data_IF_608950091550
#
_entry.id   IF_608950091550
#
_cell.length_a   1.000
_cell.length_b   1.000
_cell.length_c   1.000
_cell.angle_alpha   90.00
_cell.angle_beta   90.00
_cell.angle_gamma   90.00
#
_symmetry.space_group_name_H-M   'P 1'
#
loop_
_entity.id
_entity.type
_entity.pdbx_description
1 polymer ?
#
# COMPACT_ATOMS: atom_id res chain seq x y z
N UNK A 1 -2.21 33.56 1.63
CA UNK A 1 -2.40 32.59 1.02
C UNK A 1 -1.78 31.72 1.75
N UNK A 2 -2.38 30.76 2.18
CA UNK A 2 -1.69 28.71 2.70
C UNK A 2 -0.96 28.45 0.61
N UNK A 3 0.15 28.18 0.45
CA UNK A 3 0.19 28.07 -1.06
C UNK A 3 -0.29 26.40 -0.76
N UNK A 4 -0.54 26.17 -2.22
CA UNK A 4 -1.26 24.67 -2.51
C UNK A 4 0.06 23.93 -2.27
N UNK A 5 0.01 22.91 -1.62
CA UNK A 5 1.09 21.97 -0.61
C UNK A 5 0.74 20.96 -2.00
N UNK A 6 2.27 20.36 -2.23
CA UNK A 6 2.22 19.87 -3.73
C UNK A 6 1.54 18.35 -3.51
N UNK A 7 0.66 17.86 -4.69
CA UNK A 7 0.25 16.55 -4.91
C UNK A 7 1.49 15.45 -4.55
N UNK A 8 0.91 14.15 -4.44
CA UNK A 8 1.86 13.17 -4.67
C UNK A 8 2.60 12.74 -5.63
N UNK A 9 2.11 12.90 -6.73
CA UNK A 9 2.66 13.00 -8.15
C UNK A 9 3.77 13.74 -8.42
N UNK A 10 3.67 15.27 -8.17
CA UNK A 10 4.50 16.59 -7.82
C UNK A 10 5.67 15.82 -6.80
N UNK A 11 5.26 15.53 -5.63
CA UNK A 11 6.82 15.09 -4.93
C UNK A 11 7.02 13.97 -5.34
N UNK A 12 6.29 12.69 -6.02
CA UNK A 12 7.20 11.25 -6.36
C UNK A 12 7.92 11.84 -7.56
N UNK A 13 7.87 12.63 -8.37
CA UNK A 13 8.85 13.06 -9.09
C UNK A 13 9.89 13.65 -9.17
N UNK A 14 9.59 15.04 -7.79
CA UNK A 14 10.91 15.40 -7.26
C UNK A 14 11.83 14.42 -7.01
N UNK A 15 11.22 13.53 -5.94
CA UNK A 15 11.84 12.37 -5.74
C UNK A 15 12.90 11.62 -6.58
N UNK A 16 12.15 11.34 -7.58
CA UNK A 16 12.78 10.23 -8.65
C UNK A 16 13.85 11.27 -9.78
N UNK A 17 13.54 12.15 -9.93
CA UNK A 17 14.52 13.28 -10.33
C UNK A 17 15.72 13.65 -9.79
N UNK A 18 15.37 13.74 -8.40
CA UNK A 18 16.58 14.00 -7.37
C UNK A 18 16.88 12.88 -6.47
N UNK A 19 17.22 11.60 -7.39
CA UNK A 19 17.42 10.32 -7.01
C UNK A 19 19.05 10.59 -7.05
N UNK A 20 20.15 10.23 -5.96
CA UNK A 20 21.23 10.05 -6.21
C UNK A 20 21.94 8.37 -5.96
N UNK A 21 21.23 7.08 -6.52
CA UNK A 21 21.38 5.99 -6.51
C UNK A 21 22.26 6.14 -7.74
N UNK A 22 23.22 4.96 -7.47
CA UNK A 22 24.46 4.89 -8.73
C UNK A 22 23.53 3.83 -9.50
N UNK A 23 24.39 4.19 -10.84
CA UNK A 23 23.74 3.59 -12.43
C UNK A 23 23.75 2.28 -12.47
N UNK A 24 24.41 1.46 -11.56
CA UNK A 24 24.10 0.02 -11.35
C UNK A 24 22.97 -0.28 -10.73
N UNK A 25 22.87 0.32 -9.79
CA UNK A 25 21.12 0.38 -8.90
C UNK A 25 20.76 0.66 -9.51
N UNK A 26 20.52 2.04 -10.39
CA UNK A 26 19.09 2.16 -10.99
C UNK A 26 19.04 1.49 -11.99
N UNK A 27 20.11 0.87 -12.97
CA UNK A 27 20.03 -0.77 -14.17
C UNK A 27 18.87 -1.61 -13.88
N UNK A 28 19.73 -2.02 -12.04
CA UNK A 28 18.60 -2.76 -11.29
C UNK A 28 17.64 -2.81 -11.37
N UNK A 29 17.24 -2.03 -10.73
CA UNK A 29 15.26 -1.40 -10.22
C UNK A 29 14.74 -1.50 -11.74
N UNK A 30 15.71 -1.02 -12.86
CA UNK A 30 14.81 -0.77 -14.26
C UNK A 30 15.07 -2.07 -14.74
N UNK A 31 15.44 -3.07 -14.61
CA UNK A 31 15.06 -4.43 -15.04
C UNK A 31 14.23 -5.35 -14.24
N UNK A 32 14.36 -5.19 -12.99
CA UNK A 32 13.23 -5.42 -12.11
C UNK A 32 11.77 -5.11 -12.29
N UNK A 33 11.70 -3.82 -12.63
CA UNK A 33 10.22 -2.84 -13.09
C UNK A 33 9.84 -3.29 -14.49
N UNK A 34 11.05 -3.83 -15.47
CA UNK A 34 10.46 -3.97 -16.70
C UNK A 34 10.19 -6.32 -16.92
N UNK A 35 10.66 -6.44 -15.80
CA UNK A 35 10.51 -8.06 -15.96
C UNK A 35 9.15 -8.69 -14.63
N UNK A 36 9.08 -7.52 -13.67
CA UNK A 36 7.80 -7.48 -12.80
C UNK A 36 6.62 -7.39 -13.60
N UNK A 37 5.82 -8.63 -13.62
CA UNK A 37 4.57 -8.46 -13.63
C UNK A 37 3.50 -9.08 -12.85
N UNK A 38 2.75 -7.64 -11.76
CA UNK A 38 2.00 -8.62 -10.90
C UNK A 38 0.67 -8.49 -11.49
N UNK A 39 0.10 -9.60 -11.01
CA UNK A 39 -1.26 -10.45 -11.27
C UNK A 39 -2.12 -10.06 -10.47
N UNK A 40 -2.73 -9.06 -10.51
CA UNK A 40 -3.12 -8.49 -9.14
C UNK A 40 -4.76 -8.73 -9.21
N UNK A 41 -5.52 -9.43 -8.48
CA UNK A 41 -7.24 -9.93 -8.21
C UNK A 41 -7.73 -8.59 -9.38
N UNK A 42 -8.84 -8.74 -10.22
CA UNK A 42 -9.32 -8.42 -10.85
C UNK A 42 -10.61 -7.49 -11.04
N UNK A 43 -11.00 -6.11 -11.24
CA UNK A 43 -12.54 -5.43 -10.89
C UNK A 43 -13.62 -7.00 -11.38
N UNK A 44 -14.25 -6.45 -10.36
CA UNK A 44 -15.72 -7.86 -10.27
C UNK A 44 -15.25 -8.84 -9.34
N UNK A 45 -13.66 -9.18 -8.69
CA UNK A 45 -13.18 -10.29 -8.48
C UNK A 45 -14.15 -9.95 -6.98
N UNK A 46 -13.73 -10.82 -5.85
CA UNK A 46 -14.22 -10.77 -4.95
C UNK A 46 -12.92 -10.50 -3.85
N UNK A 47 -12.96 -9.64 -2.67
CA UNK A 47 -11.36 -9.73 -1.74
C UNK A 47 -11.37 -11.15 -1.23
N UNK A 48 -10.27 -11.33 -1.16
CA UNK A 48 -9.93 -12.45 -0.25
C UNK A 48 -10.01 -11.88 1.31
N UNK A 49 -10.50 -12.85 2.19
CA UNK A 49 -10.83 -12.35 3.51
C UNK A 49 -9.78 -12.68 4.27
N UNK A 50 -9.56 -11.85 5.35
CA UNK A 50 -7.98 -11.76 5.91
C UNK A 50 -8.30 -11.42 7.59
N UNK A 51 -7.83 -11.57 8.36
CA UNK A 51 -7.53 -11.00 10.10
C UNK A 51 -5.91 -10.97 10.37
N UNK A 52 -5.64 -10.00 10.40
CA UNK A 52 -4.26 -9.80 10.59
C UNK A 52 -4.42 -8.58 11.83
N UNK A 53 -3.34 -9.08 12.42
CA UNK A 53 -2.95 -7.95 13.74
C UNK A 53 -2.79 -5.90 13.25
N UNK A 54 -2.91 -5.62 14.08
CA UNK A 54 -2.33 -3.74 14.16
C UNK A 54 -1.07 -3.86 15.35
N UNK A 55 -0.29 -2.85 15.38
CA UNK A 55 0.55 -2.89 15.83
C UNK A 55 0.47 -2.89 17.52
N UNK A 56 -0.75 -2.74 17.67
CA UNK A 56 -0.61 -3.16 19.18
C UNK A 56 -1.54 -4.53 19.66
N UNK A 57 -1.25 -5.42 18.32
CA UNK A 57 -1.93 -6.76 18.45
C UNK A 57 -3.29 -7.09 18.37
N UNK A 58 -4.36 -5.67 18.06
CA UNK A 58 -5.47 -5.84 18.12
C UNK A 58 -5.87 -6.33 16.75
N UNK A 59 -6.54 -7.72 16.90
CA UNK A 59 -6.89 -8.33 15.60
C UNK A 59 -8.05 -7.34 14.57
N UNK A 60 -7.80 -6.70 13.52
CA UNK A 60 -8.48 -6.40 12.09
C UNK A 60 -9.07 -7.34 11.17
N UNK A 61 -10.23 -7.48 11.13
CA UNK A 61 -11.31 -8.53 10.53
C UNK A 61 -11.40 -7.31 8.98
N UNK A 62 -11.43 -8.27 7.71
CA UNK A 62 -12.31 -7.56 7.20
C UNK A 62 -13.47 -7.63 6.53
N UNK A 63 -13.91 -8.96 6.83
CA UNK A 63 -15.05 -9.01 6.86
C UNK A 63 -16.14 -7.81 7.83
N UNK A 64 -15.69 -7.52 8.97
CA UNK A 64 -16.20 -6.79 10.20
C UNK A 64 -15.93 -5.11 9.38
N UNK A 65 -14.99 -5.08 9.03
CA UNK A 65 -14.41 -3.86 8.35
C UNK A 65 -15.66 -3.71 7.56
N UNK A 66 -15.99 -4.51 6.22
CA UNK A 66 -17.19 -4.71 4.98
C UNK A 66 -18.06 -4.40 5.39
N UNK A 67 -18.61 -5.00 6.79
CA UNK A 67 -19.96 -4.24 7.18
C UNK A 67 -20.65 -3.51 7.37
N UNK A 68 -19.41 -2.28 7.95
CA UNK A 68 -19.40 -1.41 7.80
C UNK A 68 -19.34 -0.14 7.23
N UNK A 69 -18.72 -0.51 5.81
CA UNK A 69 -18.77 0.30 4.55
C UNK A 69 -17.95 -0.27 3.44
N UNK A 70 -17.32 0.07 2.16
CA UNK A 70 -16.50 0.10 1.47
C UNK A 70 -15.16 -0.14 2.31
N UNK A 71 -14.06 -0.77 1.49
CA UNK A 71 -12.66 -0.98 2.36
C UNK A 71 -12.23 -0.62 1.04
N UNK A 72 -11.06 0.28 1.52
CA UNK A 72 -9.88 0.76 0.68
C UNK A 72 -8.63 -0.40 1.62
N UNK A 73 -7.96 -0.96 0.58
CA UNK A 73 -6.57 -2.00 0.94
C UNK A 73 -5.88 -1.08 0.32
N UNK A 74 -4.46 -0.79 1.08
CA UNK A 74 -3.31 -0.32 0.55
C UNK A 74 -2.67 -1.29 0.93
N UNK A 75 -1.76 -2.29 -0.20
CA UNK A 75 -0.38 -3.03 0.49
C UNK A 75 0.88 -1.82 0.08
N UNK A 76 1.88 -2.36 0.48
CA UNK A 76 2.83 -1.51 0.67
C UNK A 76 4.46 -2.16 0.91
N UNK A 77 5.74 -1.64 0.93
CA UNK A 77 6.55 -2.46 1.05
C UNK A 77 7.09 -2.27 2.39
N UNK A 78 7.22 -1.15 3.04
CA UNK A 78 7.12 -1.11 4.27
C UNK A 78 8.02 0.63 5.06
N UNK A 79 8.09 1.53 5.45
CA UNK A 79 8.25 2.17 6.11
C UNK A 79 9.75 3.07 5.79
N UNK A 80 10.14 1.90 5.76
CA UNK A 80 11.83 1.99 5.38
C UNK A 80 12.03 2.26 3.96
N UNK A 81 10.53 2.55 3.04
CA UNK A 81 10.86 2.77 1.32
C UNK A 81 10.29 4.47 1.47
N UNK A 82 10.98 5.45 1.05
CA UNK A 82 10.64 6.73 1.04
C UNK A 82 9.19 7.06 0.38
N UNK A 83 8.96 6.30 -1.11
CA UNK A 83 8.03 6.56 -1.83
C UNK A 83 6.79 5.70 -1.10
N UNK A 84 6.64 5.15 -0.36
CA UNK A 84 5.56 4.41 0.37
C UNK A 84 5.15 5.36 1.42
N UNK A 85 6.27 6.26 2.42
CA UNK A 85 6.22 7.13 3.76
C UNK A 85 5.52 8.54 2.76
N UNK A 86 5.63 9.08 1.51
CA UNK A 86 5.25 9.78 1.04
C UNK A 86 3.12 9.67 0.88
N UNK A 87 3.35 8.36 0.34
CA UNK A 87 2.06 7.76 -0.24
C UNK A 87 1.21 7.65 1.07
N UNK A 88 1.96 7.21 2.31
CA UNK A 88 1.08 7.02 3.04
C UNK A 88 1.00 8.64 4.05
N UNK A 89 1.55 9.47 3.81
CA UNK A 89 1.12 10.59 4.42
C UNK A 89 0.17 11.73 3.24
N UNK A 90 0.07 11.33 2.33
CA UNK A 90 -0.88 11.75 1.64
C UNK A 90 -2.38 10.97 1.54
N UNK A 91 -2.37 9.86 1.84
CA UNK A 91 -3.43 8.91 2.41
C UNK A 91 -3.97 8.92 3.41
N UNK A 92 -3.37 9.69 4.51
CA UNK A 92 -3.13 10.44 5.87
C UNK A 92 -4.15 12.03 5.60
N UNK A 93 -3.67 12.38 4.80
CA UNK A 93 -4.23 13.60 4.14
C UNK A 93 -5.87 13.69 3.62
N UNK A 94 -6.30 12.83 2.73
CA UNK A 94 -7.29 12.27 1.92
C UNK A 94 -8.24 11.18 3.13
N UNK A 95 -8.07 10.84 4.43
CA UNK A 95 -8.78 9.97 4.82
C UNK A 95 -9.63 10.23 5.48
N UNK A 96 -9.68 11.71 5.64
CA UNK A 96 -11.18 12.30 6.31
C UNK A 96 -12.19 13.03 5.07
N UNK A 97 -12.04 12.70 3.90
CA UNK A 97 -12.49 12.80 2.25
C UNK A 97 -13.16 11.15 2.51
N UNK A 98 -12.06 10.27 2.45
CA UNK A 98 -12.47 8.74 2.83
C UNK A 98 -13.60 8.34 3.74
N UNK A 99 -13.36 8.53 4.85
CA UNK A 99 -14.06 8.33 5.75
C UNK A 99 -15.71 8.63 5.94
N UNK A 100 -15.58 10.23 5.48
CA UNK A 100 -16.97 10.81 4.96
C UNK A 100 -17.72 9.80 3.82
N UNK A 101 -17.35 9.05 2.98
CA UNK A 101 -17.92 7.93 2.19
C UNK A 101 -18.56 7.35 2.78
N UNK A 102 -18.38 6.49 4.21
CA UNK A 102 -18.49 5.79 4.81
C UNK A 102 -17.55 4.44 4.91
N UNK A 103 -16.59 4.50 3.81
CA UNK A 103 -15.37 3.91 3.67
C UNK A 103 -14.13 3.48 4.41
N UNK A 104 -13.73 2.81 4.97
CA UNK A 104 -12.76 2.60 5.74
C UNK A 104 -11.48 2.12 5.14
N UNK A 105 -10.78 2.46 5.70
CA UNK A 105 -8.89 2.51 5.11
C UNK A 105 -8.01 1.37 6.08
N UNK A 106 -7.46 0.58 5.37
CA UNK A 106 -6.51 -0.02 6.09
C UNK A 106 -5.04 0.19 4.90
N UNK A 107 -3.42 -0.34 5.80
CA UNK A 107 -2.33 -0.18 5.13
C UNK A 107 -2.02 -1.31 5.93
N UNK A 108 -1.62 -2.51 4.81
CA UNK A 108 -0.96 -3.90 4.89
C UNK A 108 0.51 -3.61 4.44
N UNK A 109 1.14 -3.83 5.47
CA UNK A 109 2.61 -5.00 4.39
C UNK A 109 3.25 -5.89 5.60
N UNK A 110 4.22 -6.10 5.55
CA UNK A 110 5.49 -7.36 6.09
C UNK A 110 6.10 -7.08 7.65
N UNK A 111 5.94 -5.89 7.85
CA UNK A 111 6.48 -5.18 8.72
C UNK A 111 6.15 -5.87 9.65
N UNK A 112 7.44 -5.87 10.90
CA UNK A 112 6.93 -6.37 12.15
C UNK A 112 6.12 -5.13 13.32
N UNK A 113 5.86 -5.96 14.12
CA UNK A 113 4.66 -4.50 15.30
C UNK A 113 5.66 -3.40 15.85
N UNK A 114 7.10 -4.41 16.17
CA UNK A 114 7.91 -2.84 16.47
C UNK A 114 8.52 -1.84 15.66
N UNK A 115 8.44 -2.39 14.22
CA UNK A 115 8.64 -0.98 13.24
C UNK A 115 7.06 -0.16 12.82
N UNK A 116 6.00 -1.13 12.64
CA UNK A 116 4.67 -0.63 12.44
C UNK A 116 4.48 0.92 13.54
N UNK A 117 5.01 -0.17 14.75
CA UNK A 117 4.60 1.09 15.99
C UNK A 117 5.73 2.17 16.73
N UNK A 118 6.81 2.29 15.75
CA UNK A 118 8.44 3.06 15.70
C UNK A 118 7.24 3.79 14.60
N UNK A 119 6.79 3.67 13.25
CA UNK A 119 6.77 4.46 12.14
C UNK A 119 5.31 5.52 13.26
N UNK A 120 4.22 4.70 13.52
CA UNK A 120 3.13 5.26 13.94
C UNK A 120 3.45 6.22 15.04
N UNK A 121 4.48 6.12 15.83
CA UNK A 121 4.89 6.93 16.75
C UNK A 121 5.40 8.33 16.24
N UNK A 122 6.15 8.45 15.34
CA UNK A 122 6.72 9.39 14.43
C UNK A 122 5.70 9.94 13.59
N UNK A 123 4.71 8.78 13.10
CA UNK A 123 3.58 9.41 11.70
C UNK A 123 2.46 9.20 12.33
N UNK A 124 1.40 10.31 13.34
CA UNK A 124 -0.15 9.59 13.88
C UNK A 124 -0.87 9.72 12.44
N UNK A 125 -0.96 8.55 11.72
CA UNK A 125 -1.81 8.07 10.89
C UNK A 125 -3.23 7.96 11.30
N UNK A 126 -3.92 8.50 10.81
CA UNK A 126 -5.64 7.98 11.30
C UNK A 126 -6.09 6.97 11.08
N UNK A 127 -5.26 6.04 10.38
CA UNK A 127 -6.08 4.75 9.63
C UNK A 127 -4.90 3.48 10.37
N UNK A 128 -5.29 2.15 10.49
CA UNK A 128 -4.73 1.08 10.94
C UNK A 128 -3.82 0.78 10.03
N UNK A 129 -2.39 0.51 10.16
CA UNK A 129 -1.53 0.11 9.53
C UNK A 129 -1.26 -1.91 10.37
N UNK A 130 -1.91 -2.62 9.32
CA UNK A 130 -1.79 -4.04 9.51
C UNK A 130 -0.30 -5.09 9.36
N UNK A 131 -0.17 -5.98 10.06
CA UNK A 131 1.24 -6.50 9.86
C UNK A 131 0.67 -8.10 9.37
N UNK A 132 1.10 -8.08 7.78
CA UNK A 132 0.90 -9.24 7.17
C UNK A 132 2.48 -10.02 6.97
N UNK A 133 2.64 -10.79 8.47
CA UNK A 133 3.33 -11.63 7.92
C UNK A 133 3.81 -12.44 6.94
N UNK A 134 5.33 -12.36 6.48
CA UNK A 134 5.80 -12.67 5.41
C UNK A 134 4.94 -13.02 3.77
N UNK A 135 3.88 -11.80 4.02
CA UNK A 135 3.04 -10.95 2.95
C UNK A 135 2.46 -12.16 2.36
N UNK A 136 1.69 -12.35 3.50
CA UNK A 136 0.91 -14.08 2.97
C UNK A 136 -0.60 -13.74 2.53
N UNK A 137 -1.14 -12.07 2.94
CA UNK A 137 -2.18 -11.77 2.52
C UNK A 137 -2.25 -10.80 0.88
N UNK A 138 -1.00 -9.88 0.81
CA UNK A 138 -0.60 -9.95 -0.63
C UNK A 138 -0.29 -10.78 -1.68
N UNK A 139 0.26 -11.90 -1.35
CA UNK A 139 -0.07 -13.06 -1.96
C UNK A 139 -1.64 -13.55 -2.28
N UNK A 140 -2.23 -13.72 -1.32
CA UNK A 140 -3.60 -13.70 -2.02
C UNK A 140 -4.32 -12.59 -2.60
N UNK A 141 -3.85 -11.93 -3.00
CA UNK A 141 -4.28 -10.45 -3.78
C UNK A 141 -3.44 -10.05 -4.85
N UNK A 142 -2.28 -11.09 -5.49
CA UNK A 142 -1.66 -11.38 -6.28
C UNK A 142 -0.88 -10.59 -6.65
N UNK A 143 -0.41 -9.87 -5.44
CA UNK A 143 1.03 -8.74 -4.82
C UNK A 143 1.86 -9.41 -4.38
N UNK A 144 2.37 -10.38 -4.27
CA UNK A 144 3.86 -10.78 -3.39
C UNK A 144 4.95 -11.08 -4.70
N UNK A 145 5.53 -10.71 -4.46
CA UNK A 145 6.84 -10.86 -5.12
C UNK A 145 8.22 -11.38 -4.18
N UNK A 146 8.94 -12.38 -4.47
CA UNK A 146 10.25 -12.38 -3.70
C UNK A 146 11.33 -11.22 -4.24
N UNK A 147 12.01 -10.48 -3.40
CA UNK A 147 13.06 -9.63 -3.87
C UNK A 147 14.20 -10.30 -4.84
N UNK A 148 14.63 -9.89 -5.68
CA UNK A 148 15.44 -11.08 -6.44
C UNK A 148 17.27 -10.55 -6.20
N UNK A 149 17.82 -12.09 -5.34
CA UNK A 149 18.99 -11.49 -4.75
C UNK A 149 20.17 -10.46 -5.35
N UNK A 150 19.62 -10.60 -6.60
CA UNK A 150 20.40 -8.88 -7.58
C UNK A 150 20.47 -7.81 -6.87
N UNK A 151 18.90 -7.36 -5.83
CA UNK A 151 18.45 -6.49 -5.50
C UNK A 151 18.79 -6.73 -3.59
N UNK A 152 18.66 -7.59 -3.19
CA UNK A 152 18.71 -8.21 -1.86
C UNK A 152 20.11 -7.69 -1.52
N UNK A 153 21.43 -7.23 -2.63
CA UNK A 153 22.51 -7.24 -2.03
C UNK A 153 23.22 -5.95 -2.18
N UNK A 154 21.92 -4.97 -2.72
CA UNK A 154 22.09 -3.75 -2.97
C UNK A 154 21.50 -3.21 -1.36
N UNK A 155 20.11 -3.97 -0.62
CA UNK A 155 19.72 -3.83 0.48
C UNK A 155 20.63 -3.98 1.26
N UNK A 156 21.31 -5.03 1.35
CA UNK A 156 22.49 -5.42 2.73
C UNK A 156 23.52 -4.37 2.24
N UNK A 157 24.25 -3.97 1.37
CA UNK A 157 25.66 -3.42 1.14
C UNK A 157 25.30 -1.92 1.18
N UNK A 158 24.66 -1.56 -0.31
CA UNK A 158 24.32 -0.62 -0.34
C UNK A 158 23.93 0.51 0.54
N UNK A 159 22.45 0.32 0.89
CA UNK A 159 21.68 0.81 1.68
C UNK A 159 21.98 0.13 3.52
N UNK A 160 22.74 -0.66 3.61
CA UNK A 160 22.50 -1.04 4.70
C UNK A 160 21.34 -1.39 5.57
N UNK A 161 20.38 -1.86 4.89
CA UNK A 161 19.24 -2.27 5.43
C UNK A 161 18.87 -4.07 5.12
N UNK A 162 18.38 -4.61 6.51
CA UNK A 162 18.37 -6.22 6.27
C UNK A 162 16.63 -6.19 6.35
N UNK A 163 15.92 -6.53 5.25
CA UNK A 163 14.76 -6.50 5.08
C UNK A 163 14.29 -7.65 5.95
N UNK A 164 14.80 -8.59 6.28
CA UNK A 164 14.68 -9.96 7.12
C UNK A 164 14.23 -9.35 7.97
N UNK A 165 15.27 -8.46 9.20
CA UNK A 165 14.94 -8.11 10.31
C UNK A 165 13.50 -7.08 10.47
N UNK A 166 13.68 -6.53 9.57
CA UNK A 166 12.40 -6.00 9.38
C UNK A 166 11.04 -6.14 9.01
N UNK A 167 11.10 -7.33 8.44
CA UNK A 167 10.04 -7.78 7.73
C UNK A 167 9.35 -9.40 9.12
N UNK A 168 10.12 -9.21 10.42
CA UNK A 168 9.53 -10.27 11.53
C UNK A 168 9.57 -11.97 10.97
N UNK A 169 10.53 -12.33 9.70
CA UNK A 169 10.82 -13.36 8.86
C UNK A 169 11.68 -13.34 8.00
N UNK A 170 11.99 -14.67 7.81
CA UNK A 170 13.17 -14.70 7.38
C UNK A 170 13.20 -14.82 5.51
N UNK A 171 12.22 -14.07 5.27
CA UNK A 171 11.91 -13.98 3.80
C UNK A 171 12.24 -12.55 3.07
N UNK A 172 12.46 -12.84 1.87
CA UNK A 172 12.66 -11.48 1.21
C UNK A 172 11.61 -11.16 0.14
N UNK A 173 9.97 -11.70 0.67
CA UNK A 173 9.18 -11.52 0.05
C UNK A 173 8.85 -10.08 0.61
N UNK A 174 8.18 -9.51 -0.93
CA UNK A 174 7.43 -7.96 -0.45
C UNK A 174 6.49 -7.89 -1.39
N UNK A 175 5.16 -6.86 -1.16
CA UNK A 175 4.28 -6.27 -1.68
C UNK A 175 4.93 -5.94 -2.59
N UNK A 176 4.16 -5.91 -3.83
CA UNK A 176 3.73 -4.82 -5.00
C UNK A 176 3.17 -3.89 -4.41
N UNK A 177 3.57 -2.72 -4.65
CA UNK A 177 2.46 -1.57 -3.80
C UNK A 177 1.07 -1.88 -4.49
N UNK A 178 -0.15 -0.98 -4.43
CA UNK A 178 -1.20 -1.64 -4.63
C UNK A 178 -2.05 -1.00 -3.90
N UNK A 179 -3.39 -0.98 -4.55
CA UNK A 179 -4.61 -0.33 -3.77
C UNK A 179 -6.09 -1.11 -4.68
N UNK A 180 -6.57 -2.06 -3.30
CA UNK A 180 -7.94 -2.26 -4.07
C UNK A 180 -9.18 -1.35 -2.91
N UNK A 181 -10.09 -1.30 -3.60
CA UNK A 181 -11.47 -0.73 -3.06
C UNK A 181 -12.63 -1.71 -3.79
N UNK A 182 -12.86 -1.95 -2.72
CA UNK A 182 -13.52 -3.30 -2.84
C UNK A 182 -15.21 -2.68 -1.67
N UNK A 183 -16.39 -3.06 -2.49
CA UNK A 183 -17.82 -2.76 -1.70
C UNK A 183 -17.70 -3.33 -0.86
N UNK A 184 -19.41 -3.21 0.10
CA UNK A 184 -19.97 -3.56 0.97
C UNK A 184 -19.63 -5.41 1.49
N UNK A 185 -20.07 -5.56 -0.37
CA UNK A 185 -20.13 -7.58 -0.25
C UNK A 185 -18.92 -7.67 -0.24
N UNK A 186 -17.79 -7.38 -0.44
CA UNK A 186 -16.65 -7.43 -0.60
C UNK A 186 -16.47 -7.79 -2.52
N UNK A 187 -17.10 -7.14 -3.13
CA UNK A 187 -16.52 -7.30 -4.92
C UNK A 187 -15.82 -6.01 -5.05
N UNK A 188 -14.33 -6.26 -5.72
CA UNK A 188 -13.23 -5.42 -5.93
C UNK A 188 -13.69 -4.40 -7.13
N UNK A 189 -14.05 -3.12 -6.98
CA UNK A 189 -14.78 -1.89 -7.77
C UNK A 189 -13.37 -1.17 -8.85
N UNK A 190 -12.25 -1.39 -7.79
CA UNK A 190 -11.33 -0.72 -8.32
C UNK A 190 -9.55 -0.92 -7.92
N UNK A 191 -8.86 -1.14 -8.86
CA UNK A 191 -7.51 -2.08 -8.39
C UNK A 191 -6.49 -0.91 -8.97
N UNK A 192 -5.60 -1.01 -8.48
CA UNK A 192 -4.14 -0.26 -8.69
C UNK A 192 -2.95 -1.22 -8.21
N UNK A 193 -2.41 -1.43 -9.15
CA UNK A 193 -0.88 -2.09 -8.57
C UNK A 193 0.36 -1.85 -9.53
N UNK A 194 1.55 -1.17 -9.31
CA UNK A 194 2.52 -1.07 -10.28
C UNK A 194 4.18 -1.48 -9.55
N UNK A 195 4.15 -2.27 -10.40
CA UNK A 195 5.63 -3.15 -10.05
C UNK A 195 6.80 -1.89 -9.95
N UNK A 196 6.73 -0.49 -10.69
CA UNK A 196 7.60 0.29 -10.18
C UNK A 196 7.10 1.05 -9.10
N UNK A 197 7.77 0.66 -8.06
CA UNK A 197 6.95 1.08 -6.82
C UNK A 197 7.05 2.98 -6.38
N UNK A 198 7.95 3.56 -7.45
CA UNK A 198 8.19 4.88 -8.05
C UNK A 198 6.41 5.74 -8.58
N UNK A 199 5.96 4.87 -8.84
CA UNK A 199 4.49 5.53 -9.76
C UNK A 199 3.14 4.97 -8.54
N UNK A 200 3.02 6.14 -8.49
CA UNK A 200 1.64 6.40 -7.52
C UNK A 200 0.57 6.97 -8.13
N UNK A 201 -1.20 7.20 -8.14
CA UNK A 201 -1.75 7.94 -8.28
C UNK A 201 -2.33 8.59 -7.12
N UNK A 202 -3.08 9.56 -6.88
CA UNK A 202 -3.40 10.53 -6.22
C UNK A 202 -4.35 10.05 -5.48
N UNK A 203 -4.65 10.25 -3.70
CA UNK A 203 -4.93 9.34 -3.06
C UNK A 203 -6.68 10.16 -3.01
N UNK A 204 -6.84 11.17 -3.48
CA UNK A 204 -7.74 12.17 -3.60
C UNK A 204 -8.74 11.31 -5.24
N UNK A 205 -8.18 10.76 -6.15
CA UNK A 205 -9.15 10.08 -6.88
C UNK A 205 -9.65 8.69 -6.62
N UNK A 206 -10.01 8.53 -5.38
CA UNK A 206 -10.50 7.16 -4.85
C UNK A 206 -12.00 7.60 -4.11
N UNK A 207 -11.84 8.91 -3.50
CA UNK A 207 -13.43 9.62 -3.21
C UNK A 207 -14.27 9.49 -4.20
N UNK A 208 -14.28 10.24 -5.49
CA UNK A 208 -15.47 9.72 -6.27
C UNK A 208 -16.18 8.66 -6.71
N UNK A 209 -15.25 7.37 -6.32
CA UNK A 209 -15.55 6.18 -6.66
C UNK A 209 -16.08 5.88 -5.66
N UNK A 210 -15.63 6.32 -4.17
CA UNK A 210 -15.99 5.41 -3.04
C UNK A 210 -17.66 6.35 -3.10
N UNK A 211 -17.95 7.75 -3.02
CA UNK A 211 -19.05 8.27 -3.25
C UNK A 211 -19.62 7.60 -4.21
N UNK A 212 -19.63 7.16 -5.12
CA UNK A 212 -20.78 5.98 -6.34
C UNK A 212 -21.12 5.38 -5.23
N UNK A 213 -20.16 4.49 -4.93
CA UNK A 213 -21.03 3.58 -3.77
C UNK A 213 -21.86 3.32 -2.77
N UNK A 214 -21.51 4.54 -2.13
CA UNK A 214 -22.15 5.37 -1.12
C UNK A 214 -23.78 5.78 -1.65
N UNK A 215 -23.80 5.78 -3.26
CA UNK A 215 -25.46 6.31 -3.83
C UNK A 215 -26.14 4.78 -3.94
N UNK A 216 -24.81 3.42 -3.58
CA UNK A 216 -25.95 2.52 -4.21
C UNK A 216 -26.31 2.30 -5.67
N UNK A 217 -26.45 1.11 -6.40
CA UNK A 217 -26.96 1.03 -7.98
C UNK A 217 -27.95 2.14 -8.11
N UNK A 218 -27.45 2.89 -9.29
CA UNK A 218 -29.19 3.48 -9.98
C UNK A 218 -29.54 2.65 -10.40
N UNK A 219 -31.26 2.61 -10.25
CA UNK A 219 -32.27 1.21 -10.42
C UNK A 219 -32.26 2.42 -11.64
N UNK A 220 -32.60 1.41 -12.61
CA UNK A 220 -33.23 1.90 -14.19
C UNK A 220 -34.40 1.53 -13.91
N UNK A 221 -35.10 2.56 -13.95
CA UNK A 221 -36.47 2.74 -14.13
C UNK A 221 -37.06 1.76 -15.49
#
# INVERSE_FOLDING_TARGET
>A
MRGTMATLKERLEAMRNGSKLKPEIEAAFARYFSEAHPEPLANGSRIPHFSLPDHAGRIVSSIDLLQQGPLVITFFRGTWCPYCNAEMAALNDAYDSIRATGAELVAISPQSAQSAGDYRSEHPLKFSVLIDTNARVAESFGLAYILPDYLQAFYRHAFRTDLTAINDGKTWRLPVPGRFIADRDGTIVDVEANADYRFRPEPEAIVPILKRLALGPVRKA
#
